data_IF_296687534745
#
_entry.id   IF_296687534745
#
_cell.length_a   1.000
_cell.length_b   1.000
_cell.length_c   1.000
_cell.angle_alpha   90.00
_cell.angle_beta   90.00
_cell.angle_gamma   90.00
#
_symmetry.space_group_name_H-M   'P 1'
#
loop_
_entity.id
_entity.type
_entity.pdbx_description
1 polymer ?
#
# COMPACT_ATOMS: atom_id res chain seq x y z
N UNK A 1 -21.61 -13.34 14.06
CA UNK A 1 -21.97 -14.46 12.72
C UNK A 1 -20.96 -14.17 11.83
N UNK A 2 -19.87 -14.90 12.14
CA UNK A 2 -18.15 -14.07 11.04
C UNK A 2 -18.45 -15.02 9.85
N UNK A 3 -18.56 -14.17 9.09
CA UNK A 3 -19.36 -13.83 7.41
C UNK A 3 -17.78 -14.87 6.92
N UNK A 4 -17.81 -15.90 6.41
CA UNK A 4 -16.70 -16.86 6.33
C UNK A 4 -16.20 -16.36 4.66
N UNK A 5 -15.66 -15.18 4.35
CA UNK A 5 -15.46 -14.56 3.54
C UNK A 5 -14.01 -15.17 3.22
N UNK A 6 -13.37 -15.55 1.92
CA UNK A 6 -12.16 -15.64 1.68
C UNK A 6 -11.56 -14.01 1.43
N UNK A 7 -10.15 -14.54 2.13
CA UNK A 7 -9.24 -13.32 2.23
C UNK A 7 -9.16 -12.80 0.46
N UNK A 8 -9.15 -11.80 0.49
CA UNK A 8 -8.70 -10.93 -0.75
C UNK A 8 -7.69 -11.46 -1.81
N UNK A 9 -7.27 -11.91 -2.69
CA UNK A 9 -6.14 -12.05 -4.09
C UNK A 9 -4.98 -10.95 -2.98
N UNK A 10 -3.89 -11.47 -3.36
CA UNK A 10 -3.17 -10.38 -2.97
C UNK A 10 -2.69 -10.13 -2.00
N UNK A 11 -4.16 -10.19 -0.56
CA UNK A 11 -3.60 -9.89 0.93
C UNK A 11 -2.65 -10.48 1.48
N UNK A 12 -1.81 -9.67 1.98
CA UNK A 12 -0.85 -9.96 3.23
C UNK A 12 -1.58 -10.33 4.31
N UNK A 13 -2.26 -9.62 4.43
CA UNK A 13 -2.92 -9.51 6.16
C UNK A 13 -4.47 -8.95 6.12
N UNK A 14 -5.04 -9.85 6.74
CA UNK A 14 -6.87 -9.28 6.36
C UNK A 14 -6.72 -9.10 8.32
N UNK A 15 -7.48 -7.70 8.61
CA UNK A 15 -7.98 -7.34 9.47
C UNK A 15 -9.31 -8.28 9.86
N UNK A 16 -9.79 -8.41 11.18
CA UNK A 16 -11.60 -8.78 11.76
C UNK A 16 -11.94 -7.76 11.24
N UNK A 17 -13.21 -8.57 11.37
CA UNK A 17 -14.27 -6.94 10.83
C UNK A 17 -14.31 -6.40 11.88
N UNK A 18 -14.66 -5.26 11.66
CA UNK A 18 -14.81 -4.37 12.84
C UNK A 18 -15.97 -4.73 13.48
N UNK A 19 -15.70 -4.28 14.64
CA UNK A 19 -17.09 -4.39 15.81
C UNK A 19 -17.96 -3.59 15.65
N UNK A 20 -18.72 -4.74 16.00
CA UNK A 20 -20.32 -3.60 15.55
C UNK A 20 -20.91 -3.07 14.46
N UNK A 21 -20.86 -3.73 13.30
CA UNK A 21 -21.32 -3.31 11.93
C UNK A 21 -20.65 -2.62 11.28
N UNK A 22 -19.43 -2.47 11.38
CA UNK A 22 -18.66 -1.94 10.61
C UNK A 22 -18.65 -3.16 8.88
N UNK A 23 -19.42 -2.41 7.85
CA UNK A 23 -19.31 -2.90 6.79
C UNK A 23 -18.58 -4.18 6.12
N UNK A 24 -16.98 -3.30 6.72
CA UNK A 24 -16.16 -4.19 5.64
C UNK A 24 -14.99 -3.92 6.69
N UNK A 25 -14.43 -4.86 6.24
CA UNK A 25 -12.50 -5.28 6.85
C UNK A 25 -11.64 -4.65 6.10
N UNK A 26 -10.36 -4.23 6.64
CA UNK A 26 -9.17 -3.72 5.95
C UNK A 26 -8.28 -4.92 5.55
N UNK A 27 -7.65 -4.29 5.10
CA UNK A 27 -6.73 -5.98 4.62
C UNK A 27 -5.39 -4.69 3.44
N UNK A 28 -4.00 -5.51 4.16
CA UNK A 28 -3.07 -4.72 3.68
C UNK A 28 -2.85 -5.94 2.32
N UNK A 29 -2.24 -5.33 1.41
CA UNK A 29 -1.21 -5.76 0.32
C UNK A 29 -0.18 -5.87 0.30
N UNK A 30 0.53 -5.97 -0.89
CA UNK A 30 2.23 -6.28 -0.84
C UNK A 30 2.43 -4.61 -1.17
N UNK A 31 4.13 -4.36 -0.62
CA UNK A 31 4.39 -3.21 0.45
C UNK A 31 6.32 -3.66 -0.74
N UNK A 32 6.29 -2.24 -1.61
CA UNK A 32 7.60 -1.96 -2.05
C UNK A 32 8.20 -0.67 -1.49
N UNK A 33 9.19 -0.85 -0.63
CA UNK A 33 10.18 0.23 0.00
C UNK A 33 11.23 0.88 -1.39
N UNK A 34 11.18 1.70 -1.34
CA UNK A 34 12.39 2.29 -2.18
C UNK A 34 13.47 3.42 -0.88
N UNK A 35 14.66 2.35 -1.34
CA UNK A 35 15.47 2.84 0.26
C UNK A 35 15.93 4.17 -0.54
N UNK A 36 16.16 5.23 0.31
CA UNK A 36 17.07 6.50 -0.14
C UNK A 36 18.32 6.22 0.16
N UNK A 37 19.05 6.33 -1.18
CA UNK A 37 21.06 6.39 -0.56
C UNK A 37 21.44 8.21 -0.86
N UNK A 38 20.99 8.94 0.39
CA UNK A 38 21.70 10.28 0.82
C UNK A 38 21.41 10.20 1.66
N UNK A 39 21.81 11.13 2.81
CA UNK A 39 21.90 12.65 3.43
C UNK A 39 22.61 13.77 2.50
N UNK A 40 21.77 13.87 1.57
CA UNK A 40 21.85 15.23 0.43
C UNK A 40 21.51 16.57 1.67
N UNK A 41 22.26 16.64 2.21
CA UNK A 41 22.66 18.16 2.97
C UNK A 41 21.90 19.15 3.54
N UNK A 42 21.54 20.06 4.40
CA UNK A 42 20.53 20.19 5.24
C UNK A 42 19.49 20.88 4.60
N UNK A 43 18.30 20.33 4.67
CA UNK A 43 16.64 20.41 4.63
C UNK A 43 15.78 19.37 3.85
N UNK A 44 16.34 18.27 3.20
CA UNK A 44 15.59 16.98 2.66
C UNK A 44 15.24 16.49 3.73
N UNK A 45 13.66 15.70 3.78
CA UNK A 45 13.46 15.55 4.70
C UNK A 45 13.97 14.06 4.41
N UNK A 46 14.79 13.15 5.27
CA UNK A 46 15.48 11.88 4.70
C UNK A 46 14.15 10.94 5.77
N UNK A 47 13.95 10.79 4.18
CA UNK A 47 12.99 8.83 4.52
C UNK A 47 12.39 8.30 3.34
N UNK A 48 12.68 6.91 3.26
CA UNK A 48 12.08 6.11 2.70
C UNK A 48 10.77 6.52 1.62
N UNK A 49 10.69 6.38 0.66
CA UNK A 49 9.03 6.37 -0.13
C UNK A 49 8.96 4.81 -0.18
N UNK A 50 7.80 4.52 0.21
CA UNK A 50 7.10 3.23 0.52
C UNK A 50 5.95 3.62 -0.21
N UNK A 51 5.73 2.51 -1.55
CA UNK A 51 4.16 1.95 -1.90
C UNK A 51 3.87 0.48 -1.35
N UNK A 52 2.37 1.27 -1.07
CA UNK A 52 1.66 -0.21 -0.93
C UNK A 52 0.57 -0.54 -1.10
N UNK A 53 -0.21 -1.06 -0.95
CA UNK A 53 -1.60 -1.34 -1.51
C UNK A 53 -2.36 -1.74 0.18
N UNK A 54 -3.20 -1.42 0.26
CA UNK A 54 -4.38 -1.36 1.39
C UNK A 54 -5.89 -1.79 0.59
N UNK A 55 -6.50 -2.48 1.01
CA UNK A 55 -7.87 -2.61 0.12
C UNK A 55 -9.05 -2.71 1.86
N UNK A 56 -10.72 -2.43 1.17
CA UNK A 56 -11.55 -2.69 2.41
C UNK A 56 -12.46 -3.85 1.64
N UNK A 57 -12.69 -4.94 2.01
CA UNK A 57 -13.26 -6.24 1.84
C UNK A 57 -14.94 -5.58 2.58
N UNK A 58 -16.15 -6.16 1.65
CA UNK A 58 -17.32 -6.10 2.06
C UNK A 58 -17.89 -7.13 2.27
N UNK A 59 -18.85 -6.96 3.04
CA UNK A 59 -20.04 -8.21 3.86
C UNK A 59 -20.35 -8.69 2.00
N UNK A 60 -20.30 -8.28 1.42
CA UNK A 60 -21.32 -8.53 -0.13
C UNK A 60 -20.27 -8.98 -0.52
N UNK A 61 -18.71 -9.66 -0.28
CA UNK A 61 -18.01 -9.93 -1.17
C UNK A 61 -17.21 -9.23 -2.13
N UNK A 62 -17.12 -7.73 -2.43
CA UNK A 62 -16.98 -7.11 -2.80
C UNK A 62 -15.49 -6.12 -2.39
N UNK A 63 -14.21 -5.98 -3.15
CA UNK A 63 -13.46 -5.66 -2.59
C UNK A 63 -12.98 -4.30 -3.64
N UNK A 64 -12.48 -3.65 -2.86
CA UNK A 64 -11.60 -2.35 -2.73
C UNK A 64 -10.40 -2.08 -2.87
N UNK A 65 -9.50 -1.55 -3.72
CA UNK A 65 -7.73 -1.45 -3.47
C UNK A 65 -8.06 0.31 -3.62
N UNK A 66 -6.46 0.61 -2.65
CA UNK A 66 -6.24 2.07 -3.04
C UNK A 66 -4.43 1.60 -2.82
N UNK A 67 -4.04 2.56 -3.38
CA UNK A 67 -2.19 2.32 -3.51
C UNK A 67 -2.23 3.75 -2.70
N UNK A 68 -1.19 3.46 -1.51
CA UNK A 68 -0.97 4.61 -0.55
C UNK A 68 0.50 4.64 -0.96
N UNK A 69 1.03 5.82 -1.37
CA UNK A 69 2.90 6.56 -0.94
C UNK A 69 3.04 7.39 0.31
N UNK A 70 3.47 6.87 1.12
CA UNK A 70 4.02 6.57 2.49
C UNK A 70 5.58 7.99 2.22
N UNK A 71 5.80 8.30 3.06
CA UNK A 71 7.37 9.32 2.57
C UNK A 71 7.32 10.85 3.11
N UNK A 72 8.44 11.49 2.90
CA UNK A 72 8.23 12.49 2.77
C UNK A 72 7.28 13.23 2.14
N UNK A 73 6.66 14.94 2.17
CA UNK A 73 5.63 15.08 1.75
C UNK A 73 6.07 15.91 0.60
N UNK A 74 7.31 15.87 0.34
CA UNK A 74 8.19 16.55 -1.39
C UNK A 74 9.46 15.94 -1.09
N UNK A 75 9.70 14.55 -1.74
CA UNK A 75 10.65 13.85 -1.62
C UNK A 75 11.69 14.58 -3.17
N UNK A 76 12.84 14.50 -2.64
CA UNK A 76 14.08 15.07 -3.99
C UNK A 76 14.47 13.86 -4.45
N UNK A 77 13.94 13.12 -5.31
CA UNK A 77 14.34 11.68 -5.52
C UNK A 77 15.43 12.00 -6.91
N UNK A 78 16.73 10.74 -7.11
CA UNK A 78 17.27 10.81 -8.04
C UNK A 78 16.95 9.97 -9.40
N UNK A 79 17.11 10.12 -10.53
CA UNK A 79 17.04 9.65 -11.74
C UNK A 79 16.53 7.95 -11.48
N UNK A 80 18.12 7.54 -10.68
CA UNK A 80 17.52 5.93 -10.30
C UNK A 80 16.51 5.37 -9.16
N UNK A 81 16.25 6.37 -8.28
CA UNK A 81 15.35 5.85 -7.28
C UNK A 81 14.00 6.49 -8.37
N UNK A 82 13.79 7.67 -8.86
CA UNK A 82 12.33 7.82 -9.45
C UNK A 82 11.82 6.24 -10.62
N UNK A 83 13.21 5.98 -11.24
CA UNK A 83 12.83 4.80 -12.25
C UNK A 83 12.36 3.31 -11.11
N UNK A 84 13.05 3.51 -10.16
CA UNK A 84 12.31 2.24 -8.91
C UNK A 84 10.58 2.36 -8.53
N UNK A 85 10.75 3.81 -8.19
CA UNK A 85 9.37 4.38 -8.25
C UNK A 85 8.68 3.84 -9.18
N UNK A 86 8.99 4.36 -9.86
CA UNK A 86 8.00 4.12 -11.23
C UNK A 86 7.64 2.55 -11.60
N UNK A 87 8.78 2.02 -11.23
CA UNK A 87 8.10 0.15 -11.31
C UNK A 87 7.65 -0.44 -10.06
N UNK A 88 7.88 0.34 -8.89
CA UNK A 88 6.60 0.21 -7.41
C UNK A 88 5.39 0.09 -7.76
N UNK A 89 5.15 1.42 -8.84
CA UNK A 89 4.13 2.17 -8.70
C UNK A 89 3.27 1.07 -9.85
N UNK A 90 3.71 0.70 -10.70
CA UNK A 90 3.29 -0.35 -11.62
C UNK A 90 2.94 -1.50 -11.24
N UNK A 91 3.82 -2.08 -10.39
CA UNK A 91 3.50 -3.39 -9.71
C UNK A 91 2.50 -3.33 -8.77
N UNK A 92 2.50 -1.91 -8.21
CA UNK A 92 1.47 -1.86 -7.61
C UNK A 92 0.07 -1.36 -8.19
N UNK A 93 0.03 -0.87 -9.43
CA UNK A 93 -1.59 -0.84 -9.88
C UNK A 93 -1.96 -2.80 -10.07
N UNK A 94 -1.30 -3.61 -11.05
CA UNK A 94 -0.96 -4.45 -11.46
C UNK A 94 -1.58 -5.54 -10.00
N UNK A 95 -1.07 -5.35 -8.59
CA UNK A 95 -1.80 -6.14 -7.76
C UNK A 95 -2.97 -5.66 -7.48
N UNK A 96 -3.37 -4.39 -7.32
CA UNK A 96 -5.00 -3.49 -6.86
C UNK A 96 -5.84 -4.22 -7.48
N UNK A 97 -5.29 -4.26 -9.01
CA UNK A 97 -6.21 -4.60 -10.45
C UNK A 97 -6.76 -6.55 -9.93
N UNK A 98 -5.68 -6.80 -9.34
CA UNK A 98 -6.33 -8.54 -9.51
C UNK A 98 -5.93 -9.53 -10.35
#
# INVERSE_FOLDING_TARGET
MELDLPAPSGATRVDEWGNFGAAFRVYDGPEWRIKRVTDRGRGAQSGDIVVSVIGRQYMDGRAECEIILDGPHTPVITPTEARKLSSALIAAADAADG
#
